data_IF_386134005797
#
_entry.id   IF_386134005797
#
_cell.length_a   1.000
_cell.length_b   1.000
_cell.length_c   1.000
_cell.angle_alpha   90.00
_cell.angle_beta   90.00
_cell.angle_gamma   90.00
#
_symmetry.space_group_name_H-M   'P 1'
#
loop_
_entity.id
_entity.type
_entity.pdbx_description
1 polymer ?
#
# COMPACT_ATOMS: atom_id res chain seq x y z
N UNK A 1 21.95 5.22 -2.82
CA UNK A 1 20.32 5.17 -3.41
C UNK A 1 19.45 6.19 -3.06
N UNK A 2 19.28 6.91 -3.74
CA UNK A 2 18.44 8.07 -3.65
C UNK A 2 16.89 7.28 -3.90
N UNK A 3 16.58 6.81 -2.64
CA UNK A 3 15.38 6.77 -2.29
C UNK A 3 13.88 7.65 -2.76
N UNK A 4 13.52 7.47 -4.00
CA UNK A 4 12.28 8.48 -4.27
C UNK A 4 11.64 9.19 -3.39
N UNK A 5 11.15 10.23 -2.95
CA UNK A 5 10.36 10.66 -2.15
C UNK A 5 9.18 10.75 -2.70
N UNK A 6 8.25 9.39 -2.86
CA UNK A 6 7.20 9.33 -3.22
C UNK A 6 5.86 9.05 -2.16
N UNK A 7 5.04 9.59 -2.31
CA UNK A 7 3.99 9.88 -1.52
C UNK A 7 2.96 8.46 -1.63
N UNK A 8 2.95 7.60 -0.27
CA UNK A 8 2.44 6.42 -0.51
C UNK A 8 0.81 6.46 -0.27
N UNK A 9 -0.15 6.16 -1.46
CA UNK A 9 -1.07 5.68 -1.72
C UNK A 9 -1.36 4.77 -1.42
N UNK A 10 -2.28 4.35 -0.37
CA UNK A 10 -2.66 2.82 -0.35
C UNK A 10 -4.04 2.27 -0.12
N UNK A 11 -4.56 1.60 -0.99
CA UNK A 11 -6.00 1.03 -1.20
C UNK A 11 -6.05 -0.29 -0.66
N UNK A 12 -6.43 -0.74 0.13
CA UNK A 12 -6.81 -2.62 0.06
C UNK A 12 -7.18 -2.75 1.65
N UNK A 13 -7.63 -4.23 1.95
CA UNK A 13 -7.90 -4.31 2.96
C UNK A 13 -7.50 -4.26 4.25
N UNK A 14 -6.40 -4.85 4.46
CA UNK A 14 -5.43 -4.43 5.52
C UNK A 14 -5.38 -3.45 6.37
N UNK A 15 -5.19 -3.23 8.09
CA UNK A 15 -5.01 -1.99 8.59
C UNK A 15 -3.41 -1.66 8.34
N UNK A 16 -2.81 -1.08 7.39
CA UNK A 16 -1.43 -1.14 7.17
C UNK A 16 -1.00 -0.15 8.55
N UNK A 17 -1.44 0.27 9.39
CA UNK A 17 -1.27 1.00 11.19
C UNK A 17 -0.22 0.07 11.78
N UNK A 18 -0.59 -1.19 11.38
CA UNK A 18 0.19 -2.33 11.96
C UNK A 18 1.72 -2.15 11.89
N UNK A 19 2.58 -1.82 10.09
CA UNK A 19 3.27 -1.73 9.84
C UNK A 19 3.93 -0.87 9.76
N UNK A 20 2.91 0.49 9.37
CA UNK A 20 3.97 1.91 9.13
C UNK A 20 2.96 2.58 10.12
N UNK A 21 3.52 3.58 10.46
CA UNK A 21 2.78 4.96 10.91
C UNK A 21 1.05 5.56 10.64
N UNK A 22 0.41 6.07 10.93
CA UNK A 22 -0.96 6.70 10.28
C UNK A 22 -0.03 7.84 9.31
N UNK A 23 0.70 8.58 9.43
CA UNK A 23 1.28 9.71 9.02
C UNK A 23 2.14 9.24 8.12
N UNK A 24 2.47 7.92 7.54
CA UNK A 24 3.31 7.07 6.50
C UNK A 24 3.06 7.24 4.89
N UNK A 25 1.57 7.24 5.25
CA UNK A 25 0.99 6.68 3.64
C UNK A 25 -0.54 7.32 4.06
N UNK A 26 -1.39 7.81 2.68
CA UNK A 26 -2.76 8.32 2.56
C UNK A 26 -3.37 6.84 2.58
N UNK A 27 -4.08 6.69 3.56
CA UNK A 27 -5.33 5.67 3.33
C UNK A 27 -6.34 6.21 2.51
N UNK A 28 -6.63 5.64 1.67
CA UNK A 28 -7.93 5.90 0.56
C UNK A 28 -9.30 5.72 1.78
N UNK A 29 -9.64 5.23 2.21
CA UNK A 29 -10.55 4.92 3.09
C UNK A 29 -10.59 6.21 4.17
N UNK A 30 -9.63 6.90 4.47
CA UNK A 30 -9.74 8.02 5.30
C UNK A 30 -10.13 9.31 4.60
N UNK A 31 -10.40 9.31 3.44
CA UNK A 31 -11.29 10.34 2.53
C UNK A 31 -12.44 10.00 2.06
N UNK A 32 -13.51 10.66 2.13
CA UNK A 32 -15.00 10.65 1.67
C UNK A 32 -14.79 10.77 0.20
N UNK A 33 -14.43 11.50 -0.26
CA UNK A 33 -14.26 11.03 -2.07
C UNK A 33 -12.70 10.82 -2.42
N UNK A 34 -12.16 10.41 -3.85
CA UNK A 34 -10.90 10.81 -4.51
C UNK A 34 -10.69 11.79 -5.09
N UNK A 35 -12.26 12.97 -5.04
CA UNK A 35 -11.51 14.24 -5.37
C UNK A 35 -10.94 15.08 -4.04
N UNK A 36 -11.62 14.48 -3.01
CA UNK A 36 -10.86 14.99 -1.32
C UNK A 36 -9.76 14.56 -1.38
N UNK A 37 -8.73 13.00 -1.64
CA UNK A 37 -8.02 12.91 -1.65
C UNK A 37 -6.98 13.05 -2.82
N UNK A 38 -7.67 13.89 -4.25
CA UNK A 38 -6.87 14.63 -5.10
C UNK A 38 -6.84 15.93 -4.45
N UNK A 39 -7.15 16.31 -3.91
CA UNK A 39 -7.15 17.97 -3.42
C UNK A 39 -5.81 17.75 -1.72
N UNK A 40 -6.26 16.95 -1.38
CA UNK A 40 -4.83 16.08 -0.48
C UNK A 40 -3.52 16.55 -1.08
N UNK A 41 -3.43 15.53 -2.37
CA UNK A 41 -2.28 15.43 -3.01
C UNK A 41 -1.54 16.92 -3.61
N UNK A 42 -2.72 17.71 -4.56
CA UNK A 42 -2.81 18.70 -4.83
C UNK A 42 -1.95 19.48 -3.78
N UNK A 43 -2.55 20.19 -2.32
CA UNK A 43 -1.84 20.71 -1.62
C UNK A 43 -0.69 20.27 -1.56
N UNK A 44 -0.21 19.01 -0.99
CA UNK A 44 0.71 18.87 -1.24
C UNK A 44 2.28 18.91 -2.19
N UNK A 45 1.62 19.23 -3.10
CA UNK A 45 2.24 18.99 -4.97
C UNK A 45 2.80 20.76 -4.53
N UNK A 46 1.85 21.45 -4.16
CA UNK A 46 2.26 23.35 -4.39
C UNK A 46 2.69 23.53 -3.31
N UNK A 47 2.83 22.69 -1.98
CA UNK A 47 3.71 23.20 -0.98
C UNK A 47 5.08 22.18 -0.37
N UNK A 48 6.28 22.67 -0.93
CA UNK A 48 7.34 22.05 -0.78
C UNK A 48 7.71 21.93 0.72
N UNK A 49 7.38 22.30 1.45
CA UNK A 49 7.70 22.21 2.93
C UNK A 49 6.52 21.28 3.92
N UNK A 50 5.55 21.72 3.26
CA UNK A 50 4.22 20.55 3.86
C UNK A 50 4.43 18.98 3.02
N UNK A 51 5.26 18.98 2.04
CA UNK A 51 5.53 17.54 1.04
C UNK A 51 6.73 16.95 1.89
N UNK A 52 7.65 18.11 1.98
CA UNK A 52 9.35 17.48 2.71
C UNK A 52 8.47 17.14 4.31
N UNK A 53 7.77 17.94 5.14
CA UNK A 53 7.22 17.73 6.34
C UNK A 53 6.64 16.07 6.68
N UNK A 54 5.63 15.78 5.41
CA UNK A 54 4.49 14.12 5.18
C UNK A 54 5.78 13.42 5.57
N UNK A 55 6.95 13.22 4.58
CA UNK A 55 8.33 11.95 5.50
C UNK A 55 8.64 12.20 6.70
N UNK A 56 8.44 13.58 7.35
CA UNK A 56 8.91 13.23 9.03
C UNK A 56 8.55 11.57 9.93
N UNK A 57 7.76 11.13 8.88
CA UNK A 57 7.27 9.64 10.07
C UNK A 57 8.83 8.75 9.80
N UNK A 58 9.34 9.07 8.40
CA UNK A 58 10.81 7.85 8.40
C UNK A 58 11.84 8.29 9.47
N UNK A 59 11.83 9.03 9.85
CA UNK A 59 12.70 9.59 11.25
C UNK A 59 12.51 8.35 12.42
N UNK A 60 11.58 7.66 12.61
CA UNK A 60 10.40 7.27 13.58
C UNK A 60 10.26 5.54 13.01
N UNK A 61 10.71 5.56 11.94
CA UNK A 61 10.35 4.14 11.00
C UNK A 61 11.47 3.07 11.42
N UNK A 62 11.20 1.88 12.10
CA UNK A 62 11.75 1.12 12.22
C UNK A 62 12.45 0.19 11.12
N UNK A 63 13.96 0.20 11.34
CA UNK A 63 14.43 -0.12 10.19
C UNK A 63 14.40 -1.43 10.00
N UNK A 64 13.54 -2.17 9.53
CA UNK A 64 13.28 -3.64 9.44
C UNK A 64 14.58 -4.04 8.83
N UNK A 65 15.39 -4.63 9.76
CA UNK A 65 16.67 -5.93 9.14
C UNK A 65 15.66 -6.64 8.13
N UNK A 66 16.12 -7.24 7.12
CA UNK A 66 15.58 -8.08 5.93
C UNK A 66 15.66 -9.51 6.86
N UNK A 67 14.48 -9.69 6.93
CA UNK A 67 14.07 -11.10 7.66
C UNK A 67 14.55 -12.28 6.94
N UNK A 68 16.00 -12.97 8.02
CA UNK A 68 16.38 -14.14 7.55
C UNK A 68 16.06 -15.07 6.31
N UNK A 69 14.56 -15.27 6.52
CA UNK A 69 13.45 -16.28 5.77
C UNK A 69 13.64 -15.78 4.50
N UNK A 70 13.97 -13.95 4.07
CA UNK A 70 13.76 -13.13 3.01
C UNK A 70 14.85 -13.99 1.89
N UNK A 71 16.28 -13.66 2.76
CA UNK A 71 17.74 -14.39 2.01
C UNK A 71 17.14 -16.06 2.02
N UNK A 72 16.41 -17.04 3.21
CA UNK A 72 16.57 -18.43 2.57
C UNK A 72 15.73 -19.07 1.29
N UNK A 73 14.43 -17.89 1.40
CA UNK A 73 13.59 -17.97 -0.19
C UNK A 73 14.24 -17.65 -1.47
N UNK A 74 15.24 -16.36 -1.07
CA UNK A 74 15.87 -16.04 -2.48
C UNK A 74 17.05 -17.15 -3.01
N UNK A 75 17.52 -18.00 -1.73
CA UNK A 75 18.56 -19.11 -2.28
C UNK A 75 17.74 -20.31 -2.57
N UNK A 76 16.45 -20.39 -2.07
CA UNK A 76 15.90 -21.82 -2.64
C UNK A 76 15.14 -21.27 -3.91
N UNK A 77 14.42 -20.22 -4.42
CA UNK A 77 13.91 -19.72 -5.36
C UNK A 77 15.31 -19.85 -6.98
N UNK A 78 16.53 -19.72 -6.42
CA UNK A 78 17.88 -19.91 -7.38
C UNK A 78 18.10 -21.14 -7.42
N UNK A 79 18.50 -21.97 -6.44
CA UNK A 79 18.56 -23.37 -6.76
C UNK A 79 17.80 -24.40 -7.51
N UNK A 80 16.82 -24.12 -6.98
CA UNK A 80 15.65 -25.13 -7.32
C UNK A 80 14.71 -24.87 -8.31
N UNK A 81 15.62 -25.65 -9.29
CA UNK A 81 14.67 -25.69 -10.67
C UNK A 81 13.26 -26.69 -10.95
N UNK A 82 12.85 -27.27 -9.71
CA UNK A 82 11.34 -27.58 -9.52
C UNK A 82 10.39 -26.71 -9.68
N UNK A 83 9.39 -26.59 -11.02
CA UNK A 83 8.70 -26.27 -11.32
C UNK A 83 7.25 -26.65 -10.55
N UNK A 84 6.60 -26.45 -10.05
CA UNK A 84 5.11 -26.60 -9.60
C UNK A 84 4.23 -26.34 -9.96
N UNK A 85 3.10 -26.83 -10.53
CA UNK A 85 2.28 -26.58 -11.14
C UNK A 85 1.14 -26.25 -10.09
N UNK A 86 0.24 -24.96 -9.98
CA UNK A 86 -0.87 -24.94 -9.27
C UNK A 86 -1.82 -25.01 -9.56
N UNK A 87 -2.55 -26.09 -10.46
CA UNK A 87 -4.00 -26.17 -11.15
C UNK A 87 -5.07 -25.29 -10.74
N UNK A 88 -4.94 -25.16 -9.49
CA UNK A 88 -6.29 -24.35 -9.00
C UNK A 88 -5.44 -22.94 -8.04
N UNK A 89 -4.64 -22.36 -8.33
CA UNK A 89 -4.36 -21.06 -8.01
C UNK A 89 -5.76 -20.22 -7.68
N UNK A 90 -6.94 -19.98 -8.14
CA UNK A 90 -8.24 -19.72 -7.89
C UNK A 90 -9.07 -20.07 -6.31
N UNK A 91 -8.24 -20.99 -6.25
CA UNK A 91 -8.75 -21.61 -4.67
C UNK A 91 -8.44 -20.66 -3.69
N UNK A 92 -6.65 -20.09 -3.86
CA UNK A 92 -5.96 -19.64 -3.24
C UNK A 92 -6.24 -17.67 -3.45
N UNK A 93 -6.10 -17.68 -4.52
CA UNK A 93 -6.25 -15.91 -5.11
C UNK A 93 -7.91 -15.87 -6.18
N UNK A 94 -8.77 -15.35 -5.85
CA UNK A 94 -10.29 -14.78 -6.69
C UNK A 94 -10.55 -13.74 -6.19
N UNK A 95 -10.89 -13.00 -7.38
CA UNK A 95 -11.78 -12.18 -7.62
C UNK A 95 -12.99 -11.46 -7.23
N UNK A 96 -13.84 -13.05 -7.09
CA UNK A 96 -14.93 -13.12 -6.58
C UNK A 96 -15.25 -13.03 -4.95
N UNK A 97 -14.06 -13.50 -4.00
CA UNK A 97 -14.09 -14.29 -2.78
C UNK A 97 -13.32 -12.60 -2.09
N UNK A 98 -12.69 -12.04 -2.96
CA UNK A 98 -11.17 -11.47 -2.26
C UNK A 98 -11.30 -9.73 -2.77
N UNK A 99 -12.05 -9.83 -3.76
CA UNK A 99 -11.88 -8.58 -4.00
C UNK A 99 -12.92 -8.00 -3.66
N UNK A 100 -12.76 -6.68 -2.93
CA UNK A 100 -14.26 -5.92 -2.48
C UNK A 100 -14.57 -5.00 -3.51
N UNK A 101 -15.53 -4.76 -3.97
CA UNK A 101 -16.02 -3.38 -4.70
C UNK A 101 -16.23 -2.23 -3.96
N UNK A 102 -15.90 -1.48 -4.98
CA UNK A 102 -16.04 0.13 -3.90
C UNK A 102 -17.41 0.93 -5.13
N UNK A 103 -18.55 0.91 -4.14
CA UNK A 103 -19.36 1.54 -4.87
C UNK A 103 -19.33 3.11 -5.35
N UNK A 104 -19.51 3.38 -6.26
CA UNK A 104 -19.11 4.66 -6.58
C UNK A 104 -20.81 5.68 -6.17
N UNK A 105 -20.85 6.53 -5.06
CA UNK A 105 -22.04 7.08 -5.10
C UNK A 105 -22.70 8.63 -6.07
N UNK A 106 -24.08 8.30 -6.16
CA UNK A 106 -24.54 9.78 -7.20
C UNK A 106 -23.57 10.86 -6.65
N UNK A 107 -23.42 11.22 -5.62
CA UNK A 107 -22.50 12.48 -4.98
C UNK A 107 -21.09 12.33 -5.35
N UNK A 108 -20.28 11.37 -6.12
CA UNK A 108 -18.97 11.30 -5.28
C UNK A 108 -18.38 10.58 -4.76
N UNK A 109 -19.48 9.81 -3.72
CA UNK A 109 -18.69 9.65 -2.44
C UNK A 109 -18.72 7.82 -2.46
N UNK A 110 -17.06 7.25 -2.00
CA UNK A 110 -17.48 6.11 -2.27
C UNK A 110 -17.58 5.15 -0.95
N UNK A 111 -18.24 4.17 -1.17
CA UNK A 111 -18.59 3.12 0.04
C UNK A 111 -17.77 1.86 -0.35
N UNK A 112 -17.09 1.27 0.71
CA UNK A 112 -17.16 0.04 0.41
C UNK A 112 -18.29 -0.93 0.59
N UNK A 113 -18.72 -1.55 -0.55
CA UNK A 113 -19.95 -2.59 -0.72
C UNK A 113 -19.77 -4.00 -0.09
#
# INVERSE_FOLDING_TARGET
LNSGIIVPVALGYVKYNHYVPKSGYLDVRDYQSPKELAQKLLALDKNITAYKEFFAWRKFALHIKVPKYICELCLRLFVDDKTTILDRIDQYWNKKTQCKKYAILTNGRWIMS
#
